data_IF_316020980613
#
_entry.id   IF_316020980613
#
_cell.length_a   1.000
_cell.length_b   1.000
_cell.length_c   1.000
_cell.angle_alpha   90.00
_cell.angle_beta   90.00
_cell.angle_gamma   90.00
#
_symmetry.space_group_name_H-M   'P 1'
#
loop_
_entity.id
_entity.type
_entity.pdbx_description
1 polymer ?
#
# COMPACT_ATOMS: atom_id res chain seq x y z
N UNK A 1 10.61 11.89 -4.69
CA UNK A 1 9.26 11.36 -4.25
C UNK A 1 9.89 9.90 -3.40
N UNK A 2 8.85 9.95 -2.21
CA UNK A 2 9.07 8.86 -1.15
C UNK A 2 9.02 7.19 -1.68
N UNK A 3 9.58 6.29 -2.02
CA UNK A 3 8.89 4.88 -2.26
C UNK A 3 9.60 3.79 -1.23
N UNK A 4 8.32 3.38 -0.65
CA UNK A 4 8.05 2.17 0.65
C UNK A 4 7.68 0.92 -0.27
N UNK A 5 8.34 -0.09 0.14
CA UNK A 5 8.27 -1.42 -0.60
C UNK A 5 7.98 -2.17 0.56
N UNK A 6 7.17 -3.01 0.83
CA UNK A 6 6.98 -4.04 1.81
C UNK A 6 6.38 -5.42 1.38
N UNK A 7 7.33 -6.32 1.30
CA UNK A 7 7.38 -8.07 1.16
C UNK A 7 7.16 -8.77 2.26
N UNK A 8 6.21 -9.74 2.33
CA UNK A 8 6.31 -11.06 2.79
C UNK A 8 6.45 -12.41 1.55
N UNK A 9 6.67 -13.78 1.91
CA UNK A 9 6.83 -14.51 1.45
C UNK A 9 5.36 -15.67 2.28
N UNK A 10 4.06 -14.64 2.33
CA UNK A 10 3.26 -15.49 2.82
C UNK A 10 2.43 -16.56 1.56
N UNK A 11 1.03 -17.26 1.90
CA UNK A 11 0.39 -17.24 0.86
C UNK A 11 -0.32 -16.67 0.36
N UNK A 12 -0.28 -15.24 0.01
CA UNK A 12 -0.58 -14.33 -0.93
C UNK A 12 -1.97 -13.25 -0.66
N UNK A 13 -2.18 -12.66 -1.35
CA UNK A 13 -3.81 -12.29 -1.16
C UNK A 13 -4.74 -12.52 -2.94
N UNK A 14 -5.67 -12.65 -2.47
CA UNK A 14 -6.53 -13.05 -3.93
C UNK A 14 -7.18 -11.39 -4.14
N UNK A 15 -7.80 -11.29 -5.49
CA UNK A 15 -8.17 -10.16 -5.67
C UNK A 15 -9.36 -9.57 -5.19
N UNK A 16 -9.64 -10.57 -4.40
CA UNK A 16 -11.83 -10.67 -3.36
C UNK A 16 -10.58 -10.23 -1.85
N UNK A 17 -9.83 -10.64 -1.54
CA UNK A 17 -9.02 -10.29 -0.31
C UNK A 17 -9.34 -8.74 0.08
N UNK A 18 -8.70 -8.10 -0.91
CA UNK A 18 -8.69 -6.28 -1.00
C UNK A 18 -9.82 -5.77 -0.35
N UNK A 19 -11.17 -6.10 -0.88
CA UNK A 19 -12.59 -5.82 -0.77
C UNK A 19 -13.01 -5.88 0.65
N UNK A 20 -12.52 -7.15 1.11
CA UNK A 20 -13.50 -7.93 2.41
C UNK A 20 -13.27 -7.17 3.43
N UNK A 21 -14.84 -7.04 3.97
CA UNK A 21 -15.24 -5.70 4.87
C UNK A 21 -14.23 -6.66 6.25
N UNK A 22 -13.61 -5.50 6.95
CA UNK A 22 -12.88 -5.97 8.05
C UNK A 22 -11.06 -5.69 8.16
N UNK A 23 -10.61 -5.67 6.67
CA UNK A 23 -9.57 -5.23 5.71
C UNK A 23 -9.44 -3.80 6.82
N UNK A 24 -9.29 -3.39 7.58
CA UNK A 24 -8.71 -2.21 8.31
C UNK A 24 -7.79 -1.95 7.98
N UNK A 25 -6.62 -2.81 8.51
CA UNK A 25 -5.33 -2.37 7.75
C UNK A 25 -5.11 -1.68 6.74
N UNK A 26 -5.60 -2.54 5.64
CA UNK A 26 -5.08 -2.29 4.29
C UNK A 26 -6.44 -0.93 4.16
N UNK A 27 -7.11 -0.87 4.32
CA UNK A 27 -8.43 0.37 4.06
C UNK A 27 -7.28 1.63 5.04
N UNK A 28 -7.01 1.83 6.47
CA UNK A 28 -6.33 2.60 6.92
C UNK A 28 -5.42 3.22 5.88
N UNK A 29 -4.04 2.05 5.38
CA UNK A 29 -3.35 2.32 4.41
C UNK A 29 -3.36 3.20 3.33
N UNK A 30 -4.50 2.67 2.46
CA UNK A 30 -4.94 3.48 1.28
C UNK A 30 -5.67 4.71 1.80
N UNK A 31 -6.61 4.92 2.89
CA UNK A 31 -6.81 6.62 3.54
C UNK A 31 -5.59 7.28 3.78
N UNK A 32 -4.56 6.33 4.27
CA UNK A 32 -3.30 7.68 4.79
C UNK A 32 -2.35 7.96 3.62
N UNK A 33 -2.44 7.58 2.58
CA UNK A 33 -1.55 7.14 1.15
C UNK A 33 -2.32 8.20 0.35
N UNK A 34 -3.80 8.38 0.35
CA UNK A 34 -4.51 9.12 -0.31
C UNK A 34 -4.82 10.30 0.34
N UNK A 35 -4.64 10.88 1.38
CA UNK A 35 -4.45 11.93 2.41
C UNK A 35 -3.38 12.79 1.97
N UNK A 36 -2.42 11.67 1.78
CA UNK A 36 -0.86 12.64 1.31
C UNK A 36 -0.60 12.41 0.17
N UNK A 37 -1.46 12.53 -1.44
CA UNK A 37 -1.45 12.51 -2.79
C UNK A 37 -0.75 11.65 -3.06
N UNK A 38 -0.57 10.03 -2.53
CA UNK A 38 0.22 9.22 -2.51
C UNK A 38 -0.54 8.05 -3.44
N UNK A 39 0.67 7.41 -4.15
CA UNK A 39 -0.11 6.06 -4.67
C UNK A 39 -0.02 5.05 -4.70
N UNK A 40 -1.01 3.78 -4.32
CA UNK A 40 -0.39 2.56 -3.76
C UNK A 40 -1.06 1.52 -4.61
N UNK A 41 -0.29 0.36 -4.55
CA UNK A 41 -0.54 -0.89 -5.08
C UNK A 41 -0.07 -2.29 -4.54
N UNK A 42 -0.63 -3.20 -4.98
CA UNK A 42 -0.93 -4.45 -3.93
C UNK A 42 -0.70 -5.67 -4.92
N UNK A 43 0.25 -6.42 -4.67
CA UNK A 43 -0.07 -7.81 -5.43
C UNK A 43 0.09 -9.08 -4.42
N UNK A 44 -0.67 -10.13 -4.87
CA UNK A 44 -0.58 -11.04 -3.76
C UNK A 44 -0.55 -12.40 -4.36
N UNK A 45 0.22 -12.58 -5.21
CA UNK A 45 0.78 -14.04 -6.15
C UNK A 45 2.22 -14.71 -5.22
N UNK A 46 2.06 -15.80 -4.87
CA UNK A 46 3.37 -16.13 -4.01
C UNK A 46 4.28 -15.29 -2.85
N UNK A 47 3.01 -14.68 -1.95
CA UNK A 47 3.51 -13.62 -1.07
C UNK A 47 2.82 -12.28 -1.41
N UNK A 48 2.89 -11.36 -0.11
CA UNK A 48 2.48 -10.15 -0.30
C UNK A 48 3.07 -9.25 -0.78
N UNK A 49 2.87 -8.01 -1.78
CA UNK A 49 3.98 -7.42 -1.92
C UNK A 49 2.83 -5.95 -1.94
N UNK A 50 3.31 -4.73 -1.17
CA UNK A 50 2.62 -3.69 -1.14
C UNK A 50 3.90 -2.72 -1.74
N UNK A 51 3.22 -1.78 -2.57
CA UNK A 51 4.34 -0.61 -3.16
C UNK A 51 3.56 0.92 -2.64
N UNK A 52 4.16 1.69 -2.29
CA UNK A 52 3.56 2.89 -1.80
C UNK A 52 4.64 4.15 -2.33
N UNK A 53 4.05 5.12 -3.60
CA UNK A 53 4.65 6.40 -3.77
C UNK A 53 3.74 7.49 -2.97
N UNK A 54 4.88 8.43 -2.29
CA UNK A 54 4.46 9.67 -1.33
C UNK A 54 5.46 10.86 -2.17
N UNK A 55 4.54 11.76 -2.68
CA UNK A 55 5.71 13.16 -2.94
C UNK A 55 6.05 13.68 -1.46
N UNK A 56 6.99 13.74 -1.96
CA UNK A 56 8.24 14.72 -0.81
C UNK A 56 7.86 15.93 -1.25
N UNK A 57 7.99 16.90 -0.01
CA UNK A 57 7.62 18.25 -0.25
C UNK A 57 8.89 18.73 -0.83
N UNK A 58 8.64 19.78 -1.70
CA UNK A 58 10.01 20.26 -2.12
C UNK A 58 10.84 21.10 -0.78
N UNK A 59 12.09 20.18 -0.87
CA UNK A 59 12.73 20.30 0.28
C UNK A 59 12.37 21.91 0.76
N UNK A 60 12.40 21.97 1.86
CA UNK A 60 12.23 23.62 2.66
C UNK A 60 13.61 23.87 2.66
N UNK A 61 13.61 25.69 2.56
CA UNK A 61 15.47 26.08 2.63
C UNK A 61 16.07 25.81 3.62
#
# INVERSE_FOLDING_TARGET
>A
MLRIRVLDDGIGLEDGDLSKPGSLGLIGIRERVQALNGRISIRGKGGTRVTVLLPLPAGGP
#
